data_IF_598044150029
#
_entry.id   IF_598044150029
#
_cell.length_a   1.000
_cell.length_b   1.000
_cell.length_c   1.000
_cell.angle_alpha   90.00
_cell.angle_beta   90.00
_cell.angle_gamma   90.00
#
_symmetry.space_group_name_H-M   'P 1'
#
loop_
_entity.id
_entity.type
_entity.pdbx_description
1 polymer ?
#
# COMPACT_ATOMS: atom_id res chain seq x y z
N UNK A 1 25.08 6.43 5.41
CA UNK A 1 25.38 4.89 5.55
C UNK A 1 25.08 4.12 7.21
N UNK A 2 23.83 3.71 6.97
CA UNK A 2 23.57 2.88 8.21
C UNK A 2 24.17 1.23 8.10
N UNK A 3 25.29 0.74 9.10
CA UNK A 3 26.13 -0.16 9.72
C UNK A 3 25.68 -1.03 9.79
N UNK A 4 25.39 -2.41 10.01
CA UNK A 4 24.46 -3.26 10.31
C UNK A 4 25.38 -4.93 10.66
N UNK A 5 25.60 -4.97 11.58
CA UNK A 5 26.56 -6.75 11.66
C UNK A 5 25.18 -7.90 11.03
N UNK A 6 25.26 -8.72 10.92
CA UNK A 6 24.86 -10.07 11.29
C UNK A 6 25.61 -10.92 11.65
N UNK A 7 24.87 -11.39 13.13
CA UNK A 7 25.64 -12.50 13.90
C UNK A 7 23.76 -13.63 13.89
N UNK A 8 24.51 -14.76 13.43
CA UNK A 8 23.08 -15.77 13.71
C UNK A 8 22.51 -16.07 14.77
N UNK A 9 21.52 -15.81 14.47
CA UNK A 9 19.86 -16.76 15.12
C UNK A 9 19.63 -15.94 16.57
N UNK A 10 20.30 -15.12 17.18
CA UNK A 10 19.90 -14.64 18.14
C UNK A 10 20.32 -13.81 19.03
N UNK A 11 19.93 -12.69 19.68
CA UNK A 11 20.56 -11.03 19.99
C UNK A 11 21.44 -10.42 19.07
N UNK A 12 20.65 -9.72 18.45
CA UNK A 12 21.15 -8.33 17.63
C UNK A 12 21.38 -7.18 18.57
N UNK A 13 20.78 -6.99 19.53
CA UNK A 13 20.35 -5.47 20.21
C UNK A 13 21.92 -5.71 21.43
N UNK A 14 22.74 -5.71 21.41
CA UNK A 14 23.95 -5.82 21.87
C UNK A 14 25.49 -6.02 20.99
N UNK A 15 25.41 -4.96 20.82
CA UNK A 15 26.70 -4.61 19.88
C UNK A 15 27.13 -3.04 19.52
N UNK A 16 28.32 -2.52 20.42
CA UNK A 16 28.43 -1.05 20.37
C UNK A 16 29.37 -1.18 19.22
N UNK A 17 28.80 0.01 18.22
CA UNK A 17 29.92 0.60 17.38
C UNK A 17 30.63 1.67 17.39
N UNK A 18 31.89 2.07 17.30
CA UNK A 18 32.45 2.76 17.52
C UNK A 18 32.99 3.34 15.93
N UNK A 19 32.38 4.41 15.34
CA UNK A 19 32.55 5.05 14.52
C UNK A 19 33.96 6.06 13.89
N UNK A 20 34.37 6.04 13.49
CA UNK A 20 35.66 7.03 13.30
C UNK A 20 35.66 7.56 11.48
N UNK A 21 37.20 8.37 11.83
CA UNK A 21 37.43 8.87 10.51
C UNK A 21 38.14 7.90 9.64
N UNK A 22 38.96 6.72 10.70
CA UNK A 22 39.40 5.85 9.65
C UNK A 22 38.93 4.45 9.63
N UNK A 23 37.74 4.21 9.53
CA UNK A 23 36.54 3.27 10.06
C UNK A 23 35.53 2.88 11.21
N UNK A 24 35.23 1.82 10.87
CA UNK A 24 34.32 1.68 11.70
C UNK A 24 34.62 -0.22 12.60
N UNK A 25 34.22 0.29 14.16
CA UNK A 25 34.88 -1.01 15.05
C UNK A 25 33.67 -1.72 15.67
N UNK A 26 32.93 -2.92 15.77
CA UNK A 26 31.83 -3.55 16.46
C UNK A 26 32.68 -4.10 17.79
N UNK A 27 31.97 -3.97 18.84
CA UNK A 27 32.17 -4.75 19.71
C UNK A 27 30.89 -5.39 20.21
N UNK A 28 30.97 -6.15 21.22
CA UNK A 28 29.77 -7.04 21.79
C UNK A 28 29.50 -6.28 23.20
N UNK A 29 28.72 -6.65 24.02
CA UNK A 29 28.38 -6.02 25.31
C UNK A 29 29.42 -6.42 25.85
N UNK A 30 30.43 -7.21 26.23
CA UNK A 30 31.24 -7.79 26.99
C UNK A 30 32.83 -6.94 26.46
N UNK A 31 32.92 -5.92 25.37
CA UNK A 31 33.97 -5.25 24.85
C UNK A 31 35.02 -6.18 23.89
N UNK A 32 34.11 -7.53 23.60
CA UNK A 32 34.87 -8.24 22.22
C UNK A 32 34.88 -7.77 20.82
N UNK A 33 36.02 -7.47 20.32
CA UNK A 33 35.65 -7.07 18.94
C UNK A 33 35.04 -8.27 17.76
N UNK A 34 34.19 -7.43 17.46
CA UNK A 34 33.38 -8.07 16.54
C UNK A 34 33.42 -7.55 14.72
N UNK A 35 33.65 -8.47 13.70
CA UNK A 35 34.20 -7.72 12.50
C UNK A 35 32.88 -7.41 11.56
N UNK A 36 32.88 -6.33 10.98
CA UNK A 36 31.57 -5.58 10.75
C UNK A 36 30.67 -6.11 9.30
N UNK A 37 29.74 -6.78 9.15
CA UNK A 37 29.40 -7.08 7.99
C UNK A 37 28.87 -6.05 7.09
N UNK A 38 29.04 -5.48 6.23
CA UNK A 38 28.68 -4.44 4.87
C UNK A 38 27.47 -4.69 4.19
N UNK A 39 26.40 -4.35 4.44
CA UNK A 39 25.83 -4.28 3.16
C UNK A 39 24.96 -3.30 2.27
N UNK A 40 25.43 -3.55 0.93
CA UNK A 40 25.50 -2.47 -0.43
C UNK A 40 24.27 -2.13 0.13
N UNK A 41 23.87 -0.85 -0.06
CA UNK A 41 22.56 -0.57 -0.43
C UNK A 41 22.85 0.31 -1.57
N UNK A 42 21.88 0.06 -2.72
CA UNK A 42 22.39 0.50 -4.38
C UNK A 42 21.48 1.82 -4.30
N UNK A 43 21.03 3.05 -3.47
CA UNK A 43 21.05 3.73 -3.34
C UNK A 43 21.19 5.13 -3.98
N UNK A 44 20.85 5.84 -5.22
CA UNK A 44 21.72 6.56 -5.68
C UNK A 44 21.51 7.91 -4.52
N UNK A 45 22.01 8.78 -4.21
CA UNK A 45 22.27 10.12 -3.60
C UNK A 45 21.51 11.06 -3.92
N UNK A 46 21.26 10.91 -5.37
CA UNK A 46 20.44 11.77 -6.35
C UNK A 46 18.78 11.82 -6.29
N UNK A 47 18.55 10.24 -5.78
CA UNK A 47 17.13 9.81 -5.47
C UNK A 47 16.91 10.64 -4.55
N UNK A 48 17.68 11.23 -3.35
CA UNK A 48 17.26 11.64 -1.74
C UNK A 48 17.08 13.06 -2.27
N UNK A 49 17.56 13.77 -3.72
CA UNK A 49 16.41 15.13 -3.57
C UNK A 49 15.64 15.62 -4.48
N UNK A 50 15.12 16.45 -3.87
CA UNK A 50 13.82 16.90 -4.58
C UNK A 50 13.22 17.25 -6.08
N UNK A 51 14.39 16.96 -6.85
CA UNK A 51 14.59 16.88 -8.57
C UNK A 51 13.60 18.07 -9.05
N UNK A 52 13.87 19.08 -8.49
CA UNK A 52 12.62 20.04 -8.70
C UNK A 52 11.36 20.29 -8.71
N UNK A 53 11.00 19.46 -7.81
CA UNK A 53 9.87 19.02 -7.34
C UNK A 53 9.68 20.53 -5.89
N UNK A 54 8.16 20.48 -5.68
CA UNK A 54 8.35 21.63 -4.43
C UNK A 54 8.21 20.82 -3.06
N UNK A 55 7.88 19.75 -3.29
CA UNK A 55 7.91 18.28 -2.26
C UNK A 55 8.46 17.22 -2.61
N UNK A 56 8.92 16.47 -1.43
CA UNK A 56 9.07 15.54 -1.75
C UNK A 56 8.07 14.37 -1.91
N UNK A 57 6.82 14.73 -1.19
CA UNK A 57 5.73 13.96 -1.47
C UNK A 57 5.18 14.05 -2.72
N UNK A 58 5.19 15.15 -3.57
CA UNK A 58 4.85 15.38 -4.65
C UNK A 58 5.50 14.85 -5.59
N UNK A 59 7.33 14.58 -5.80
CA UNK A 59 8.45 14.03 -6.35
C UNK A 59 7.86 12.29 -6.23
N UNK A 60 7.26 11.73 -5.08
CA UNK A 60 7.20 10.25 -4.91
C UNK A 60 5.89 10.18 -5.28
N UNK A 61 5.38 10.87 -5.98
CA UNK A 61 3.67 10.55 -6.41
C UNK A 61 4.13 10.41 -8.00
N UNK A 62 4.96 11.06 -8.22
CA UNK A 62 5.48 11.54 -9.90
C UNK A 62 6.03 9.83 -9.85
N UNK A 63 6.88 9.62 -9.10
CA UNK A 63 7.93 8.68 -8.65
C UNK A 63 7.25 7.10 -9.12
N UNK A 64 6.16 7.10 -8.91
CA UNK A 64 4.97 5.74 -8.80
C UNK A 64 5.09 4.57 -9.98
N UNK A 65 4.69 5.37 -11.08
CA UNK A 65 5.42 4.50 -12.50
C UNK A 65 6.43 3.58 -12.20
N UNK A 66 7.67 4.74 -12.34
CA UNK A 66 9.08 3.53 -12.50
C UNK A 66 9.36 3.07 -10.80
N UNK A 67 8.66 3.32 -9.89
CA UNK A 67 8.72 2.38 -8.72
C UNK A 67 7.71 1.00 -9.05
N UNK A 68 6.61 1.06 -9.55
CA UNK A 68 6.31 -0.04 -10.14
C UNK A 68 7.36 -1.09 -10.87
N UNK A 69 7.75 -0.02 -11.95
CA UNK A 69 8.58 -0.79 -12.92
C UNK A 69 9.83 -1.67 -11.98
N UNK A 70 10.37 -1.19 -10.98
CA UNK A 70 11.40 -1.70 -10.38
C UNK A 70 11.06 -2.63 -9.29
N UNK A 71 9.57 -2.42 -8.97
CA UNK A 71 8.78 -3.91 -7.94
C UNK A 71 8.71 -5.15 -9.12
N UNK A 72 8.38 -4.77 -10.44
CA UNK A 72 8.21 -5.99 -10.54
C UNK A 72 9.49 -6.46 -11.80
N UNK A 73 10.61 -5.96 -11.63
CA UNK A 73 11.65 -6.24 -12.80
C UNK A 73 12.40 -7.21 -12.25
N UNK A 74 12.06 -8.72 -13.33
CA UNK A 74 12.90 -9.79 -13.14
C UNK A 74 11.99 -10.46 -12.29
N UNK A 75 10.61 -10.10 -11.55
CA UNK A 75 9.68 -11.52 -10.73
C UNK A 75 8.76 -12.19 -11.54
N UNK A 76 8.93 -11.75 -12.84
CA UNK A 76 8.16 -12.90 -13.67
C UNK A 76 8.42 -12.97 -15.24
N UNK A 77 8.35 -13.90 -15.89
CA UNK A 77 8.36 -14.40 -17.46
C UNK A 77 7.08 -13.91 -18.26
N UNK A 78 6.52 -13.60 -18.92
CA UNK A 78 5.30 -13.19 -20.07
C UNK A 78 5.71 -14.83 -20.77
N UNK A 79 7.10 -15.39 -21.32
CA UNK A 79 6.76 -16.03 -22.32
C UNK A 79 6.68 -17.72 -21.70
N UNK A 80 7.08 -18.04 -19.94
CA UNK A 80 6.87 -19.36 -19.55
C UNK A 80 5.65 -18.78 -18.85
N UNK A 81 4.73 -17.85 -18.35
CA UNK A 81 3.99 -17.49 -17.02
C UNK A 81 4.72 -17.58 -15.89
N UNK A 82 5.71 -17.98 -16.16
CA UNK A 82 6.34 -18.26 -14.48
C UNK A 82 6.62 -16.49 -13.41
N UNK A 83 6.09 -16.98 -12.46
CA UNK A 83 6.23 -15.81 -11.32
C UNK A 83 7.53 -16.21 -10.33
N UNK A 84 8.59 -15.19 -10.31
CA UNK A 84 9.81 -15.49 -9.09
C UNK A 84 10.33 -14.09 -8.63
N UNK A 85 9.91 -14.80 -7.29
CA UNK A 85 9.81 -14.50 -5.91
C UNK A 85 10.88 -14.71 -5.36
N UNK A 86 12.21 -14.33 -6.07
CA UNK A 86 13.85 -14.44 -5.67
C UNK A 86 14.42 -14.14 -4.81
N UNK A 87 13.23 -12.86 -4.02
CA UNK A 87 13.95 -12.63 -2.76
C UNK A 87 13.85 -13.77 -1.73
N UNK A 88 12.63 -14.48 -1.73
CA UNK A 88 11.38 -15.44 -0.92
C UNK A 88 12.31 -16.77 -0.97
N UNK A 89 12.49 -17.07 -0.17
CA UNK A 89 13.59 -18.43 -0.34
C UNK A 89 12.34 -19.65 0.07
N UNK A 90 11.63 -19.37 -0.01
CA UNK A 90 10.21 -20.72 0.05
C UNK A 90 10.23 -21.35 -1.00
N UNK A 91 10.94 -23.04 -0.59
CA UNK A 91 10.04 -23.79 -1.91
C UNK A 91 8.41 -23.71 -2.27
N UNK A 92 8.47 -23.97 -3.49
CA UNK A 92 6.59 -24.16 -4.27
C UNK A 92 6.22 -25.37 -2.98
N UNK A 93 6.36 -26.32 -2.35
CA UNK A 93 6.00 -27.55 -1.92
C UNK A 93 5.76 -26.23 -0.25
N UNK A 94 6.89 -25.52 -0.21
CA UNK A 94 6.68 -25.08 1.12
C UNK A 94 5.19 -23.77 1.09
N UNK A 95 5.41 -23.34 0.00
CA UNK A 95 3.98 -22.40 -0.66
C UNK A 95 3.05 -23.03 -0.61
N UNK A 96 2.61 -24.52 -1.30
CA UNK A 96 1.65 -25.11 -1.17
C UNK A 96 0.64 -25.66 0.14
N UNK A 97 1.74 -25.69 1.05
CA UNK A 97 1.51 -26.16 2.57
C UNK A 97 0.77 -25.31 3.17
N UNK A 98 1.22 -24.10 3.06
CA UNK A 98 -0.06 -23.29 3.49
C UNK A 98 -1.44 -22.87 3.56
N UNK A 99 -2.50 -23.49 4.15
CA UNK A 99 -3.68 -23.34 4.37
C UNK A 99 -4.84 -21.96 5.02
N UNK A 100 -3.58 -20.98 5.82
CA UNK A 100 -4.42 -19.90 6.17
C UNK A 100 -2.94 -19.03 5.93
N UNK A 101 -3.78 -17.40 5.96
CA UNK A 101 -2.57 -16.56 5.34
C UNK A 101 -3.06 -15.19 6.58
N UNK A 102 -1.94 -14.82 7.43
CA UNK A 102 -2.25 -13.57 8.45
C UNK A 102 -1.78 -12.65 8.04
N UNK A 103 -1.82 -11.32 7.75
CA UNK A 103 -0.86 -9.88 7.31
C UNK A 103 -1.12 -9.22 8.45
N UNK A 104 -0.06 -9.00 9.42
CA UNK A 104 -0.39 -7.95 10.19
C UNK A 104 0.50 -6.84 9.48
N UNK A 105 -0.11 -5.25 10.09
CA UNK A 105 0.81 -4.32 9.52
C UNK A 105 -0.18 -2.89 10.47
N UNK A 106 0.67 -2.08 10.28
CA UNK A 106 -0.04 -0.34 10.70
C UNK A 106 0.04 0.55 9.74
N UNK A 107 -1.33 1.37 10.11
CA UNK A 107 -1.48 2.31 9.09
C UNK A 107 -1.79 2.07 8.04
N UNK A 108 -1.12 2.80 6.55
CA UNK A 108 -1.26 2.96 5.46
C UNK A 108 -0.56 1.28 4.89
N UNK A 109 -0.03 0.58 5.60
CA UNK A 109 0.73 -0.91 5.22
C UNK A 109 -0.74 -2.00 5.75
N UNK A 110 -1.44 -1.75 6.45
CA UNK A 110 -2.91 -2.06 6.69
C UNK A 110 -3.51 -2.27 6.06
N UNK A 111 -3.77 -0.95 5.27
CA UNK A 111 -4.73 -0.58 3.68
C UNK A 111 -4.60 -1.74 2.48
N UNK A 112 -2.87 -1.45 2.21
CA UNK A 112 -2.35 -2.59 1.54
C UNK A 112 -2.59 -3.68 2.23
N UNK A 113 -2.48 -4.26 3.00
CA UNK A 113 -2.57 -5.81 3.69
C UNK A 113 -4.46 -6.13 3.40
N UNK A 114 -4.86 -4.80 3.39
CA UNK A 114 -6.72 -5.17 3.63
C UNK A 114 -6.76 -5.55 1.99
N UNK A 115 -6.38 -4.75 1.16
CA UNK A 115 -6.26 -5.06 -0.36
C UNK A 115 -6.04 -6.58 -0.60
N UNK A 116 -4.42 -6.88 -0.25
CA UNK A 116 -3.96 -7.89 -0.43
C UNK A 116 -5.06 -9.25 0.04
N UNK A 117 -5.95 -8.81 1.45
CA UNK A 117 -6.72 -10.10 1.50
C UNK A 117 -7.65 -10.63 -0.17
N UNK A 118 -7.93 -9.24 -0.70
CA UNK A 118 -9.20 -9.36 -1.47
C UNK A 118 -8.15 -9.97 -2.64
N UNK A 119 -7.43 -9.68 -2.89
CA UNK A 119 -5.94 -10.27 -3.71
C UNK A 119 -6.41 -11.64 -4.04
N UNK A 120 -5.60 -12.21 -2.85
CA UNK A 120 -5.14 -13.64 -1.94
C UNK A 120 -6.52 -14.36 -2.44
N UNK A 121 -7.51 -14.05 -1.40
CA UNK A 121 -8.83 -14.69 -1.17
C UNK A 121 -9.32 -15.21 -2.38
N UNK A 122 -9.50 -13.99 -3.96
CA UNK A 122 -10.34 -14.19 -4.83
C UNK A 122 -9.33 -15.05 -5.92
N UNK A 123 -8.34 -14.67 -5.75
CA UNK A 123 -7.16 -15.25 -6.93
C UNK A 123 -6.61 -16.74 -6.42
N UNK A 124 -6.17 -16.95 -5.06
CA UNK A 124 -5.65 -18.45 -4.89
C UNK A 124 -6.72 -18.83 -4.35
N UNK A 125 -7.66 -18.15 -3.83
CA UNK A 125 -8.55 -19.66 -2.88
C UNK A 125 -8.33 -19.74 -1.50
N UNK A 126 -7.25 -19.13 -0.81
CA UNK A 126 -6.75 -19.27 0.00
C UNK A 126 -7.51 -18.14 1.63
N UNK A 127 -8.01 -18.75 2.89
CA UNK A 127 -8.84 -17.71 3.40
C UNK A 127 -7.50 -16.90 3.88
N UNK A 128 -7.41 -15.35 4.37
CA UNK A 128 -6.90 -14.45 4.79
C UNK A 128 -7.38 -13.50 5.82
N UNK A 129 -6.64 -13.73 6.58
CA UNK A 129 -7.10 -12.55 8.45
C UNK A 129 -5.77 -11.63 7.94
N UNK A 130 -6.72 -10.07 8.27
CA UNK A 130 -6.06 -9.31 8.18
C UNK A 130 -5.90 -8.76 9.64
N UNK A 131 -5.33 -7.77 10.36
CA UNK A 131 -5.20 -7.07 11.73
C UNK A 131 -4.46 -6.28 11.33
N UNK A 132 -4.53 -4.99 12.74
CA UNK A 132 -2.97 -4.48 13.26
C UNK A 132 -2.29 -4.93 13.82
N UNK A 133 -0.94 -4.44 13.55
CA UNK A 133 -0.01 -4.84 14.19
C UNK A 133 0.21 -4.94 15.77
N UNK A 134 -0.28 -3.55 16.13
CA UNK A 134 -0.29 -2.83 17.14
C UNK A 134 -1.20 -3.91 18.24
N UNK A 135 -2.56 -4.36 17.73
CA UNK A 135 -3.99 -4.71 18.53
C UNK A 135 -3.63 -6.32 18.92
N UNK A 136 -3.14 -6.72 17.49
CA UNK A 136 -3.11 -8.74 17.60
C UNK A 136 -2.16 -9.14 18.34
N UNK A 137 -1.37 -8.53 19.00
CA UNK A 137 -0.03 -9.26 20.36
C UNK A 137 -1.18 -9.21 21.61
N UNK A 138 -2.30 -8.22 21.51
CA UNK A 138 -3.04 -8.33 23.04
C UNK A 138 -4.39 -8.73 23.13
N UNK A 139 -4.68 -9.71 21.93
CA UNK A 139 -5.85 -10.10 21.81
C UNK A 139 -5.58 -11.90 21.91
N UNK A 140 -4.66 -11.87 22.48
CA UNK A 140 -4.59 -13.69 22.33
C UNK A 140 -5.21 -14.07 20.89
N UNK A 141 -5.12 -14.51 20.22
CA UNK A 141 -5.33 -14.67 18.89
C UNK A 141 -5.57 -16.27 18.39
N UNK A 142 -6.40 -16.65 17.77
CA UNK A 142 -6.69 -18.17 18.09
C UNK A 142 -5.45 -18.20 16.36
N UNK A 143 -4.66 -19.17 16.39
CA UNK A 143 -3.44 -19.08 15.23
C UNK A 143 -3.94 -20.65 15.00
N UNK A 144 -4.29 -20.83 13.46
CA UNK A 144 -4.31 -22.12 12.86
C UNK A 144 -2.99 -22.85 12.55
N UNK A 145 -3.32 -23.88 12.49
CA UNK A 145 -2.09 -24.71 11.57
C UNK A 145 -1.96 -24.33 10.09
N UNK A 146 -0.95 -24.13 9.91
CA UNK A 146 -0.35 -24.16 8.54
C UNK A 146 -0.44 -22.88 8.24
N UNK A 147 -0.36 -21.93 8.71
CA UNK A 147 -0.27 -20.62 9.04
C UNK A 147 0.74 -19.39 8.31
N UNK A 148 0.80 -18.92 6.93
CA UNK A 148 2.02 -17.98 6.70
C UNK A 148 1.70 -16.44 7.43
N UNK A 149 2.33 -16.49 8.02
CA UNK A 149 2.33 -14.88 8.72
C UNK A 149 2.85 -13.99 7.50
N UNK A 150 2.42 -12.68 7.08
CA UNK A 150 2.71 -11.56 6.42
C UNK A 150 2.69 -10.14 6.80
N UNK A 151 4.09 -9.92 7.28
CA UNK A 151 4.03 -8.44 8.39
C UNK A 151 4.68 -7.46 6.76
N UNK A 152 3.55 -5.98 6.64
CA UNK A 152 3.81 -5.13 5.93
C UNK A 152 4.38 -3.90 6.44
N UNK A 153 5.61 -3.24 6.25
CA UNK A 153 5.72 -2.21 6.48
C UNK A 153 6.89 -1.51 5.85
N UNK A 154 7.09 -0.28 4.95
CA UNK A 154 7.96 0.80 4.63
C UNK A 154 9.06 0.73 4.78
N UNK A 155 9.25 1.02 6.42
CA UNK A 155 10.81 1.49 6.90
C UNK A 155 11.40 0.09 7.38
N UNK A 156 10.47 -0.99 7.72
CA UNK A 156 10.87 -2.19 8.24
C UNK A 156 11.02 -1.88 9.70
N UNK A 157 11.27 -0.82 10.29
CA UNK A 157 10.99 -0.36 11.67
C UNK A 157 10.12 0.27 12.52
N UNK A 158 9.26 0.08 11.95
CA UNK A 158 7.56 -0.04 12.91
C UNK A 158 7.75 -1.12 14.02
N UNK A 159 7.93 -0.36 15.31
CA UNK A 159 8.22 -1.38 16.81
C UNK A 159 7.04 -2.19 16.59
N UNK A 160 5.79 -1.46 16.70
CA UNK A 160 4.40 -2.84 16.51
C UNK A 160 4.22 -3.88 15.50
N UNK A 161 4.96 -3.90 14.77
CA UNK A 161 4.97 -5.27 13.27
C UNK A 161 6.48 -5.70 13.78
N UNK A 162 7.51 -4.95 14.28
CA UNK A 162 8.40 -6.11 14.64
C UNK A 162 8.40 -6.95 16.08
N UNK A 163 7.45 -6.07 16.96
CA UNK A 163 7.23 -6.81 18.12
C UNK A 163 6.46 -8.12 17.54
N UNK A 164 5.03 -7.91 16.95
CA UNK A 164 4.48 -8.86 17.09
C UNK A 164 4.77 -10.01 15.95
N UNK A 165 6.24 -9.65 15.06
CA UNK A 165 6.75 -10.42 13.87
C UNK A 165 7.56 -11.45 15.13
N UNK A 166 8.16 -10.80 15.99
CA UNK A 166 8.75 -11.97 17.15
C UNK A 166 8.38 -12.66 17.74
N UNK A 167 6.92 -11.90 18.61
CA UNK A 167 5.83 -13.06 19.14
C UNK A 167 5.42 -13.70 18.85
N UNK A 168 5.07 -14.21 17.30
CA UNK A 168 4.41 -14.56 16.48
C UNK A 168 5.34 -15.58 15.67
N UNK A 169 6.58 -15.40 15.24
CA UNK A 169 7.22 -16.02 14.67
C UNK A 169 7.69 -17.80 14.66
N UNK A 170 6.98 -18.16 16.15
CA UNK A 170 7.40 -19.59 16.65
C UNK A 170 5.85 -20.16 16.02
N UNK A 171 4.95 -19.67 15.94
CA UNK A 171 4.11 -20.21 15.24
C UNK A 171 3.45 -20.33 14.26
N UNK A 172 4.32 -19.73 13.24
CA UNK A 172 4.26 -20.20 11.84
C UNK A 172 5.38 -19.83 11.15
N UNK A 173 5.37 -19.77 9.41
CA UNK A 173 6.80 -18.95 8.77
C UNK A 173 6.12 -17.73 9.07
N UNK A 174 7.35 -16.95 8.50
CA UNK A 174 7.34 -15.49 8.86
C UNK A 174 7.92 -14.84 6.87
N UNK A 175 6.82 -14.34 6.06
CA UNK A 175 7.06 -12.95 5.39
C UNK A 175 6.92 -11.99 5.84
N UNK A 176 8.10 -11.06 5.76
CA UNK A 176 8.26 -9.33 5.50
C UNK A 176 7.98 -8.99 4.30
N UNK A 177 6.97 -7.81 3.93
CA UNK A 177 7.33 -7.70 2.64
C UNK A 177 7.52 -5.97 3.52
N UNK A 178 8.91 -5.57 2.48
CA UNK A 178 9.36 -4.32 3.15
C UNK A 178 10.38 -3.23 2.38
N UNK A 179 10.56 -1.90 2.47
CA UNK A 179 11.26 -1.10 0.97
C UNK A 179 12.63 -1.23 1.76
N UNK A 180 13.16 -1.17 3.00
CA UNK A 180 14.14 -1.13 3.28
C UNK A 180 15.12 -2.27 3.31
N UNK A 181 16.13 -2.26 2.57
CA UNK A 181 17.13 -3.10 2.97
C UNK A 181 17.81 -3.61 4.50
N UNK A 182 18.08 -4.91 4.69
CA UNK A 182 18.29 -4.99 6.51
C UNK A 182 17.70 -4.51 7.50
N UNK A 183 16.60 -4.31 7.34
CA UNK A 183 15.94 -3.52 8.41
C UNK A 183 15.31 -4.53 9.38
N UNK A 184 15.22 -3.49 10.65
CA UNK A 184 14.70 -4.78 11.91
C UNK A 184 13.93 -6.17 11.78
N UNK A 185 12.71 -5.65 10.94
CA UNK A 185 12.02 -6.80 10.39
C UNK A 185 12.53 -7.95 9.60
N UNK A 186 13.00 -7.30 8.55
CA UNK A 186 14.29 -8.55 7.95
C UNK A 186 15.26 -9.94 8.40
N UNK A 187 15.41 -9.29 9.58
CA UNK A 187 16.38 -10.19 10.53
C UNK A 187 15.79 -10.90 11.03
N UNK A 188 14.13 -10.89 11.57
CA UNK A 188 13.69 -11.72 12.64
C UNK A 188 12.66 -12.75 11.05
N UNK A 189 12.74 -12.09 9.93
CA UNK A 189 11.67 -12.83 9.01
C UNK A 189 12.78 -14.65 8.45
N UNK A 190 11.68 -15.32 8.30
CA UNK A 190 12.24 -16.39 7.33
C UNK A 190 12.20 -15.94 5.60
N UNK A 191 11.45 -14.79 5.47
CA UNK A 191 11.67 -14.49 3.91
C UNK A 191 11.54 -13.24 3.51
N UNK A 192 12.07 -12.67 2.70
CA UNK A 192 11.92 -11.29 2.82
C UNK A 192 11.08 -11.11 1.28
N UNK A 193 10.57 -9.95 0.77
CA UNK A 193 9.19 -9.37 0.16
C UNK A 193 10.36 -7.81 -0.05
N UNK A 194 11.05 -7.86 -1.12
CA UNK A 194 11.56 -6.66 -0.85
C UNK A 194 10.80 -5.46 -2.27
N UNK A 195 10.05 -4.35 -1.87
CA UNK A 195 9.18 -3.53 -2.54
C UNK A 195 9.62 -2.62 -3.68
N UNK A 196 11.44 -2.40 -3.43
CA UNK A 196 12.29 -1.69 -4.89
C UNK A 196 11.68 -0.35 -5.09
N UNK A 197 10.87 0.28 -4.32
CA UNK A 197 10.34 1.44 -4.51
C UNK A 197 10.89 2.73 -4.45
N UNK A 198 12.82 2.37 -4.24
CA UNK A 198 13.81 3.54 -3.71
C UNK A 198 13.43 4.36 -2.61
N UNK A 199 14.24 5.55 -2.14
CA UNK A 199 13.67 6.57 -0.83
C UNK A 199 12.78 6.63 -0.94
N UNK A 200 11.87 6.74 -0.05
CA UNK A 200 10.47 7.68 0.51
C UNK A 200 10.84 8.44 1.41
N UNK A 201 10.66 9.95 1.67
CA UNK A 201 11.29 10.72 2.26
C UNK A 201 9.85 11.20 2.84
N UNK A 202 9.09 12.10 2.32
CA UNK A 202 7.82 12.28 2.45
C UNK A 202 6.81 11.32 4.00
N UNK A 203 7.43 11.88 4.87
CA UNK A 203 6.27 11.38 6.09
C UNK A 203 5.35 10.58 5.74
N UNK A 204 4.03 11.57 5.02
CA UNK A 204 2.96 10.57 4.24
C UNK A 204 3.19 9.93 3.11
N UNK A 205 3.15 8.14 3.38
CA UNK A 205 3.18 7.37 2.63
C UNK A 205 2.69 7.20 1.10
N UNK A 206 3.33 7.27 0.09
CA UNK A 206 2.82 7.35 -1.53
C UNK A 206 3.13 6.02 -2.35
N UNK A 207 4.17 5.87 -2.69
CA UNK A 207 4.85 5.03 -3.61
C UNK A 207 5.11 3.87 -2.93
N UNK A 208 5.56 3.38 -1.71
CA UNK A 208 5.59 2.44 -0.61
C UNK A 208 4.45 1.56 -0.64
N UNK A 209 3.38 2.66 -0.53
CA UNK A 209 1.98 1.92 -0.79
C UNK A 209 1.49 1.52 -1.99
N UNK A 210 1.74 1.57 -3.18
CA UNK A 210 1.34 1.08 -4.87
C UNK A 210 2.02 0.06 -4.99
N UNK A 211 3.72 -0.25 -4.28
CA UNK A 211 4.64 -1.03 -4.57
C UNK A 211 4.33 -2.04 -3.59
N UNK A 212 3.59 -2.02 -2.51
CA UNK A 212 3.22 -2.99 -1.30
C UNK A 212 2.22 -3.71 -2.17
N UNK A 213 0.73 -3.08 -2.57
CA UNK A 213 0.18 -3.58 -3.37
C UNK A 213 0.39 -4.70 -4.35
N UNK A 214 1.49 -4.08 -5.44
CA UNK A 214 2.24 -4.79 -6.46
C UNK A 214 2.74 -6.20 -6.19
N UNK A 215 3.27 -6.33 -5.01
CA UNK A 215 4.30 -7.04 -4.02
C UNK A 215 2.95 -8.00 -3.78
N UNK A 216 1.32 -7.53 -2.93
CA UNK A 216 0.80 -8.71 -2.73
C UNK A 216 -0.09 -8.93 -4.00
N UNK A 217 -0.52 -8.22 -5.25
CA UNK A 217 -0.54 -8.96 -6.30
C UNK A 217 -0.36 -10.24 -6.97
N UNK A 218 1.75 -9.85 -6.85
CA UNK A 218 2.58 -10.93 -7.33
C UNK A 218 2.10 -12.81 -6.68
N UNK A 219 2.28 -11.96 -4.92
CA UNK A 219 1.96 -12.77 -3.97
C UNK A 219 0.86 -13.88 -4.28
N UNK A 220 -0.42 -12.81 -4.70
CA UNK A 220 -1.35 -13.73 -4.82
C UNK A 220 -1.38 -14.53 -6.30
N UNK A 221 -1.15 -14.10 -7.80
CA UNK A 221 -0.52 -14.42 -8.72
C UNK A 221 0.12 -15.94 -8.80
N UNK A 222 1.08 -15.87 -7.98
CA UNK A 222 2.06 -17.21 -7.47
C UNK A 222 1.55 -18.29 -6.60
N UNK A 223 0.93 -17.70 -5.88
CA UNK A 223 -0.36 -18.83 -5.04
C UNK A 223 -1.41 -19.09 -5.91
N UNK A 224 -1.84 -18.00 -6.69
CA UNK A 224 -3.30 -19.07 -7.76
C UNK A 224 -2.43 -19.73 -8.42
N UNK A 225 -1.44 -19.73 -8.98
CA UNK A 225 -0.86 -20.38 -10.00
C UNK A 225 -0.39 -21.54 -9.42
N UNK A 226 0.03 -21.99 -8.07
CA UNK A 226 0.75 -22.77 -7.49
C UNK A 226 -0.54 -24.08 -7.14
N UNK A 227 -1.59 -23.52 -6.63
CA UNK A 227 -3.05 -23.97 -6.36
C UNK A 227 -3.99 -24.47 -7.10
N UNK A 228 -3.37 -24.36 -8.57
CA UNK A 228 -4.00 -24.21 -9.81
C UNK A 228 -5.49 -23.48 -9.87
N UNK A 229 -5.95 -22.53 -9.52
CA UNK A 229 -7.00 -21.93 -9.12
C UNK A 229 -6.65 -20.85 -10.65
N UNK A 230 -5.91 -20.26 -11.41
CA UNK A 230 -5.72 -19.66 -12.52
C UNK A 230 -5.11 -20.56 -13.92
N UNK A 231 -5.69 -20.44 -15.19
CA UNK A 231 -5.16 -21.26 -15.81
C UNK A 231 -3.90 -20.51 -16.73
N UNK A 232 -3.09 -21.13 -17.12
CA UNK A 232 -1.46 -20.37 -18.02
C UNK A 232 -2.14 -19.13 -18.63
N UNK A 233 -3.11 -18.98 -19.38
CA UNK A 233 -3.84 -18.09 -20.06
C UNK A 233 -4.31 -16.74 -19.44
N UNK A 234 -5.00 -17.09 -18.26
CA UNK A 234 -5.40 -15.98 -16.84
C UNK A 234 -4.32 -15.32 -16.30
N UNK A 235 -2.92 -16.89 -16.00
CA UNK A 235 -1.73 -15.99 -15.18
C UNK A 235 -1.40 -14.64 -16.19
N UNK A 236 -0.55 -15.14 -17.54
CA UNK A 236 -0.52 -14.44 -18.65
C UNK A 236 -1.55 -13.11 -19.23
N UNK A 237 -2.73 -13.19 -18.95
CA UNK A 237 -3.25 -12.09 -19.21
C UNK A 237 -3.41 -10.99 -17.76
N UNK A 238 -3.14 -11.38 -16.45
CA UNK A 238 -2.72 -10.85 -14.95
C UNK A 238 -1.43 -9.84 -14.86
N UNK A 239 -0.16 -10.88 -15.77
CA UNK A 239 1.11 -10.38 -15.94
C UNK A 239 1.24 -9.77 -16.92
N UNK A 240 0.16 -9.61 -18.09
CA UNK A 240 0.42 -8.39 -19.38
C UNK A 240 -0.37 -7.28 -18.69
N UNK A 241 -1.12 -7.11 -18.21
CA UNK A 241 -1.73 -5.87 -17.39
C UNK A 241 -1.22 -5.40 -16.10
N UNK A 242 0.12 -6.31 -15.73
CA UNK A 242 0.54 -5.30 -14.55
C UNK A 242 1.97 -4.99 -15.23
N UNK A 243 2.18 -5.81 -16.44
CA UNK A 243 2.85 -4.72 -17.57
C UNK A 243 2.69 -3.68 -18.02
N UNK A 244 1.44 -3.41 -18.04
CA UNK A 244 1.29 -2.21 -18.54
C UNK A 244 0.83 -1.12 -17.46
N UNK A 245 0.30 -1.50 -16.67
CA UNK A 245 0.39 -0.48 -15.34
C UNK A 245 0.83 0.57 -15.37
N UNK A 246 2.89 0.92 -15.11
CA UNK A 246 3.15 1.92 -15.29
C UNK A 246 2.82 2.99 -16.22
N UNK A 247 2.22 2.45 -17.61
CA UNK A 247 1.82 3.65 -18.52
C UNK A 247 0.82 4.17 -18.31
N UNK A 248 -0.32 3.58 -17.67
CA UNK A 248 -1.74 3.87 -17.06
C UNK A 248 -1.63 4.51 -16.16
N UNK A 249 -0.52 4.59 -15.24
CA UNK A 249 0.13 5.42 -14.11
C UNK A 249 0.29 6.49 -14.70
N UNK A 250 1.40 6.81 -15.63
CA UNK A 250 1.35 7.79 -16.22
C UNK A 250 0.45 8.56 -16.97
N UNK A 251 -0.86 7.89 -17.04
CA UNK A 251 -1.42 8.66 -18.04
C UNK A 251 -2.53 9.27 -17.00
N UNK A 252 -2.70 8.53 -15.91
CA UNK A 252 -3.60 9.53 -14.46
C UNK A 252 -2.48 10.62 -14.34
N UNK A 253 -1.47 10.78 -13.78
CA UNK A 253 -0.58 11.78 -14.03
C UNK A 253 -0.67 13.14 -14.66
N UNK A 254 -1.25 12.88 -15.93
CA UNK A 254 -1.33 13.65 -17.10
C UNK A 254 -3.32 14.66 -16.17
N UNK A 255 -3.63 14.36 -15.20
CA UNK A 255 -4.57 14.62 -15.30
C UNK A 255 -4.56 15.38 -13.69
N UNK A 256 -3.26 15.21 -13.42
CA UNK A 256 -3.21 15.97 -12.01
C UNK A 256 -3.26 17.47 -11.89
N UNK A 257 -3.12 18.07 -12.71
CA UNK A 257 -3.90 19.80 -12.92
C UNK A 257 -5.15 20.22 -12.70
N UNK A 258 -5.97 18.97 -13.64
CA UNK A 258 -7.62 19.16 -12.92
C UNK A 258 -8.18 18.66 -11.82
N UNK A 259 -7.23 17.74 -10.87
CA UNK A 259 -7.10 17.41 -9.58
C UNK A 259 -6.57 18.78 -9.11
N UNK A 260 -5.86 18.95 -8.91
CA UNK A 260 -5.22 20.57 -8.52
C UNK A 260 -5.88 21.73 -8.87
N UNK A 261 -6.96 22.06 -9.37
CA UNK A 261 -8.34 22.71 -9.66
C UNK A 261 -9.16 22.61 -8.88
N UNK A 262 -9.59 21.56 -9.34
CA UNK A 262 -11.17 20.97 -8.58
C UNK A 262 -10.51 21.64 -6.68
N UNK A 263 -9.37 21.09 -6.12
CA UNK A 263 -9.58 20.97 -4.88
C UNK A 263 -9.43 22.98 -4.56
N UNK A 264 -9.82 23.89 -5.88
CA UNK A 264 -10.08 25.37 -4.94
C UNK A 264 -11.58 25.33 -4.77
N UNK A 265 -12.60 24.64 -5.06
CA UNK A 265 -13.93 24.45 -4.35
C UNK A 265 -13.98 23.56 -2.97
N UNK A 266 -12.91 22.99 -3.16
CA UNK A 266 -12.84 21.49 -2.06
C UNK A 266 -12.10 21.84 -0.65
N UNK A 267 -11.08 22.56 -1.18
CA UNK A 267 -9.87 22.57 0.49
C UNK A 267 -10.20 23.25 1.69
N UNK A 268 -11.58 24.34 1.69
CA UNK A 268 -12.32 24.64 3.19
C UNK A 268 -13.42 23.85 3.61
N UNK A 269 -13.42 22.80 2.95
CA UNK A 269 -14.66 21.78 3.94
C UNK A 269 -13.81 21.11 4.91
N UNK A 270 -14.83 21.33 5.71
CA UNK A 270 -14.60 20.73 7.12
C UNK A 270 -13.93 19.27 7.41
N UNK A 271 -14.77 18.24 6.72
CA UNK A 271 -15.08 17.10 6.92
C UNK A 271 -15.00 16.75 4.83
N UNK A 272 -14.55 15.14 5.06
CA UNK A 272 -14.91 14.43 4.17
C UNK A 272 -15.49 12.79 4.24
N UNK A 273 -15.77 12.44 3.64
CA UNK A 273 -16.33 11.09 2.80
C UNK A 273 -15.74 10.31 1.57
N UNK A 274 -14.71 8.93 2.38
CA UNK A 274 -14.46 8.27 1.01
C UNK A 274 -15.09 7.16 1.14
N UNK A 275 -16.38 6.92 0.07
CA UNK A 275 -16.48 5.37 -0.02
C UNK A 275 -16.32 4.71 -1.10
N UNK A 276 -16.15 3.25 -1.37
CA UNK A 276 -16.23 2.02 -1.94
C UNK A 276 -16.69 1.42 -1.74
N UNK A 277 -16.56 0.22 -2.27
CA UNK A 277 -16.87 -1.33 -2.31
C UNK A 277 -15.68 -2.57 -2.70
N UNK A 278 -15.92 -3.87 -2.11
CA UNK A 278 -14.78 -4.70 -2.47
C UNK A 278 -13.40 -3.96 -2.00
N UNK A 279 -12.70 -4.74 -2.95
CA UNK A 279 -11.13 -4.29 -2.74
C UNK A 279 -10.94 -2.65 -2.66
N UNK A 280 -11.97 -1.77 -3.68
CA UNK A 280 -11.80 -0.54 -3.40
C UNK A 280 -11.76 0.44 -2.30
N UNK A 281 -12.62 -0.23 -1.04
CA UNK A 281 -12.92 -0.01 0.09
C UNK A 281 -11.32 0.35 0.98
N UNK A 282 -10.43 -0.10 0.93
CA UNK A 282 -9.32 -0.21 1.39
C UNK A 282 -8.79 1.24 1.43
N UNK A 283 -8.52 1.56 -0.34
CA UNK A 283 -8.12 2.69 -0.73
C UNK A 283 -9.08 4.18 -0.78
N UNK A 284 -10.53 3.68 -0.44
CA UNK A 284 -11.27 4.70 0.15
C UNK A 284 -10.68 5.45 1.74
N UNK A 285 -10.09 4.26 2.41
CA UNK A 285 -9.45 4.21 3.70
C UNK A 285 -8.27 4.78 3.75
N UNK A 286 -7.02 4.71 2.65
CA UNK A 286 -6.05 5.09 2.39
C UNK A 286 -6.23 6.39 2.13
N UNK A 287 -7.27 7.19 0.91
CA UNK A 287 -7.55 8.61 0.24
C UNK A 287 -7.78 9.13 1.81
N UNK A 288 -8.70 8.77 2.22
CA UNK A 288 -9.36 9.49 3.68
C UNK A 288 -7.89 9.01 4.75
N UNK A 289 -6.86 8.70 5.18
CA UNK A 289 -6.11 9.00 6.00
C UNK A 289 -4.78 9.95 5.42
N UNK A 290 -5.12 9.86 4.03
CA UNK A 290 -3.57 10.70 3.59
C UNK A 290 -4.33 12.42 3.89
N UNK A 291 -5.34 12.42 3.45
CA UNK A 291 -6.04 13.91 3.55
C UNK A 291 -6.30 14.37 4.91
N UNK A 292 -5.88 13.29 6.24
CA UNK A 292 -5.99 13.85 7.70
C UNK A 292 -4.67 14.02 8.02
N UNK A 293 -3.71 13.53 7.21
CA UNK A 293 -2.32 13.39 7.81
C UNK A 293 -1.21 15.15 7.33
N UNK A 294 -2.05 15.32 5.63
CA UNK A 294 -1.26 16.41 5.35
C UNK A 294 -2.16 17.59 5.77
N UNK A 295 -3.25 17.65 5.67
CA UNK A 295 -4.26 18.67 5.65
C UNK A 295 -4.90 18.81 6.89
N UNK A 296 -4.94 17.76 7.73
CA UNK A 296 -5.92 18.45 9.00
C UNK A 296 -6.92 18.03 9.05
N UNK A 297 -7.92 18.10 7.61
CA UNK A 297 -9.05 18.19 7.42
C UNK A 297 -9.68 16.47 8.08
N UNK A 298 -10.98 16.57 8.47
CA UNK A 298 -11.52 15.28 8.88
C UNK A 298 -12.00 14.54 7.98
N UNK A 299 -11.52 13.54 8.08
CA UNK A 299 -12.19 12.63 6.43
C UNK A 299 -11.97 10.65 7.18
N UNK A 300 -12.98 10.51 6.62
CA UNK A 300 -13.58 9.10 7.10
C UNK A 300 -13.84 8.23 5.96
N UNK A 301 -13.21 6.85 5.80
CA UNK A 301 -13.29 5.82 4.59
C UNK A 301 -14.46 4.72 5.28
N UNK A 302 -15.61 4.81 4.99
CA UNK A 302 -17.14 3.78 4.91
C UNK A 302 -17.40 2.50 4.07
N UNK A 303 -17.23 1.55 3.70
CA UNK A 303 -17.93 0.73 2.42
C UNK A 303 -19.20 1.64 2.37
N UNK A 304 -19.72 1.68 0.73
CA UNK A 304 -20.52 2.25 0.73
C UNK A 304 -22.19 1.89 0.90
N UNK A 305 -21.61 0.52 1.27
CA UNK A 305 -23.27 -0.15 1.53
C UNK A 305 -23.79 0.43 2.89
N UNK A 306 -22.66 0.81 3.78
CA UNK A 306 -22.83 1.30 5.24
C UNK A 306 -23.23 2.55 5.39
N UNK A 307 -23.57 3.45 4.26
CA UNK A 307 -23.70 4.69 4.31
C UNK A 307 -25.17 4.56 4.82
N UNK A 308 -26.49 3.53 5.03
CA UNK A 308 -27.05 3.35 5.21
C UNK A 308 -27.42 3.03 6.98
N UNK A 309 -27.03 2.66 7.79
CA UNK A 309 -26.63 2.46 8.47
C UNK A 309 -26.45 3.81 9.94
N UNK A 310 -26.18 4.87 9.43
CA UNK A 310 -26.10 5.99 9.97
C UNK A 310 -25.20 6.82 9.10
N UNK A 311 -23.91 6.42 8.66
CA UNK A 311 -23.36 8.15 7.58
C UNK A 311 -24.24 8.63 7.28
N UNK A 312 -25.09 8.34 6.77
CA UNK A 312 -25.82 8.88 5.52
C UNK A 312 -26.68 10.31 6.40
N UNK A 313 -26.79 10.05 7.72
CA UNK A 313 -26.70 11.49 8.63
C UNK A 313 -26.11 12.48 8.08
N UNK A 314 -24.67 12.59 8.50
CA UNK A 314 -23.56 13.31 7.66
C UNK A 314 -24.07 14.51 6.69
N UNK A 315 -24.64 13.80 5.56
CA UNK A 315 -24.48 14.48 4.24
C UNK A 315 -25.37 15.68 4.66
N UNK A 316 -24.71 16.91 3.49
CA UNK A 316 -25.31 18.32 3.66
C UNK A 316 -24.83 18.43 2.30
N UNK A 317 -24.96 19.91 1.74
CA UNK A 317 -24.50 21.00 0.93
C UNK A 317 -22.80 21.23 0.72
N UNK A 318 -22.50 20.76 2.30
CA UNK A 318 -21.10 21.35 2.85
C UNK A 318 -20.15 19.94 2.78
N UNK A 319 -20.74 18.76 2.35
CA UNK A 319 -20.20 17.79 2.40
C UNK A 319 -19.54 16.95 1.56
N UNK A 320 -18.39 16.75 0.98
CA UNK A 320 -17.72 16.28 0.26
C UNK A 320 -17.76 14.79 0.02
N UNK A 321 -18.11 14.17 -0.73
CA UNK A 321 -18.18 12.70 -1.28
C UNK A 321 -17.32 12.03 -2.19
N UNK A 322 -15.98 11.42 -1.58
CA UNK A 322 -15.24 10.85 -2.58
C UNK A 322 -15.60 8.96 -3.28
N UNK A 323 -16.24 8.90 -4.27
CA UNK A 323 -16.21 8.11 -4.81
C UNK A 323 -15.41 7.26 -5.39
N UNK A 324 -14.74 5.84 -4.76
CA UNK A 324 -14.34 4.95 -6.10
C UNK A 324 -15.39 3.87 -6.56
N UNK A 325 -15.32 4.09 -7.77
CA UNK A 325 -16.04 3.47 -8.85
C UNK A 325 -15.72 3.48 -10.20
N UNK A 326 -14.65 2.85 -10.34
CA UNK A 326 -13.99 2.47 -11.59
C UNK A 326 -14.41 0.70 -11.19
N UNK A 327 -13.99 0.19 -12.29
CA UNK A 327 -14.75 -1.21 -12.78
C UNK A 327 -13.87 -1.84 -13.66
N UNK A 328 -13.70 -2.86 -13.69
CA UNK A 328 -12.65 -3.84 -14.78
C UNK A 328 -13.87 -4.45 -16.24
N UNK A 329 -13.89 -3.84 -17.11
CA UNK A 329 -14.59 -4.01 -18.39
C UNK A 329 -15.37 -5.08 -18.66
N UNK A 330 -13.94 -6.22 -18.22
CA UNK A 330 -13.97 -7.49 -18.47
C UNK A 330 -14.79 -8.54 -17.40
N UNK A 331 -15.30 -7.97 -16.32
CA UNK A 331 -15.55 -8.78 -15.05
C UNK A 331 -17.09 -8.26 -15.04
N UNK A 332 -18.14 -9.39 -15.44
CA UNK A 332 -19.25 -8.96 -14.41
C UNK A 332 -19.80 -8.51 -12.92
N UNK A 333 -18.80 -9.15 -11.88
CA UNK A 333 -18.64 -9.13 -10.98
C UNK A 333 -18.06 -7.80 -10.94
N UNK A 334 -16.90 -6.92 -11.38
CA UNK A 334 -16.85 -5.72 -11.10
C UNK A 334 -17.94 -4.69 -11.64
N UNK A 335 -18.48 -4.75 -12.33
CA UNK A 335 -19.55 -4.30 -12.80
C UNK A 335 -20.66 -3.89 -12.05
N UNK A 336 -21.18 -5.39 -11.77
CA UNK A 336 -22.59 -5.80 -10.51
C UNK A 336 -21.79 -4.90 -9.49
N UNK A 337 -20.77 -4.99 -8.67
CA UNK A 337 -20.36 -3.75 -7.95
C UNK A 337 -20.34 -2.34 -8.31
N UNK A 338 -19.90 -2.09 -9.66
CA UNK A 338 -19.90 -0.55 -10.11
C UNK A 338 -21.41 0.09 -9.94
N UNK A 339 -22.53 -0.71 -10.28
CA UNK A 339 -23.77 -0.47 -10.46
C UNK A 339 -24.30 -0.13 -9.07
N UNK A 340 -23.64 -0.89 -8.03
CA UNK A 340 -24.04 -0.58 -6.48
C UNK A 340 -23.59 1.19 -6.31
N UNK A 341 -22.10 0.66 -6.66
CA UNK A 341 -21.67 2.52 -6.41
C UNK A 341 -22.17 3.76 -6.97
N UNK A 342 -22.94 3.31 -8.24
CA UNK A 342 -23.45 4.10 -8.70
C UNK A 342 -25.13 4.85 -8.21
N UNK A 343 -25.59 3.62 -7.32
CA UNK A 343 -26.62 3.83 -6.49
C UNK A 343 -26.65 4.76 -5.04
N UNK A 344 -25.44 4.35 -4.39
CA UNK A 344 -24.71 5.10 -3.68
C UNK A 344 -24.99 6.76 -3.70
N UNK A 345 -23.93 6.71 -5.15
CA UNK A 345 -24.06 8.06 -5.42
C UNK A 345 -25.08 8.96 -5.54
N UNK A 346 -26.29 8.32 -6.26
CA UNK A 346 -27.92 8.64 -6.04
C UNK A 346 -28.25 9.09 -4.86
N UNK A 347 -28.10 8.32 -3.86
CA UNK A 347 -28.39 8.07 -2.72
C UNK A 347 -28.16 9.63 -1.77
N UNK A 348 -26.04 10.13 -1.94
CA UNK A 348 -25.78 10.96 -1.74
C UNK A 348 -26.16 12.12 -2.18
N UNK A 349 -26.29 12.02 -3.47
CA UNK A 349 -26.81 13.51 -4.48
C UNK A 349 -28.25 13.67 -3.92
N UNK A 350 -29.24 12.86 -3.59
CA UNK A 350 -30.44 13.30 -3.28
C UNK A 350 -30.39 13.98 -1.83
N UNK A 351 -29.35 14.04 -1.37
CA UNK A 351 -29.39 15.05 0.20
C UNK A 351 -28.37 15.81 -0.09
N UNK A 352 -27.91 16.39 -1.87
CA UNK A 352 -27.10 18.06 -1.79
C UNK A 352 -25.43 17.40 -1.36
N UNK A 353 -25.54 16.61 -1.45
CA UNK A 353 -23.80 15.99 -0.92
C UNK A 353 -23.26 16.29 -2.44
N UNK A 354 -21.86 16.94 -1.90
CA UNK A 354 -20.69 16.85 -2.92
C UNK A 354 -20.26 15.92 -3.28
N UNK A 355 -20.21 15.51 -4.57
CA UNK A 355 -19.66 14.44 -5.62
C UNK A 355 -18.60 14.80 -5.92
N UNK A 356 -17.61 13.66 -5.74
CA UNK A 356 -16.11 13.60 -6.40
C UNK A 356 -16.15 11.78 -6.94
N UNK A 357 -16.19 11.78 -7.71
CA UNK A 357 -16.27 10.76 -8.74
C UNK A 357 -14.99 9.98 -9.31
N UNK A 358 -14.01 9.28 -8.66
CA UNK A 358 -12.99 8.36 -9.39
C UNK A 358 -13.81 7.59 -10.46
N UNK A 359 -13.44 7.07 -11.61
CA UNK A 359 -13.91 6.23 -12.47
C UNK A 359 -13.43 6.18 -13.81
N UNK A 360 -13.53 5.02 -14.60
CA UNK A 360 -13.23 4.53 -15.68
C UNK A 360 -13.08 6.10 -16.99
N UNK A 361 -11.84 6.20 -17.51
CA UNK A 361 -12.46 7.08 -18.69
C UNK A 361 -13.32 6.70 -19.66
N UNK A 362 -13.75 7.94 -20.02
CA UNK A 362 -15.46 8.01 -20.83
C UNK A 362 -16.74 7.36 -19.81
N UNK A 363 -16.70 6.89 -18.69
CA UNK A 363 -17.97 6.95 -18.04
C UNK A 363 -18.79 7.72 -18.13
N UNK A 364 -20.31 7.86 -19.01
CA UNK A 364 -21.29 9.10 -19.11
C UNK A 364 -22.24 8.96 -17.85
N UNK A 365 -22.37 7.63 -17.10
CA UNK A 365 -23.28 7.98 -16.03
C UNK A 365 -22.89 8.29 -15.07
N UNK A 366 -21.39 8.36 -14.78
CA UNK A 366 -20.37 8.90 -13.47
C UNK A 366 -20.08 10.68 -13.90
N UNK A 367 -20.12 10.71 -15.04
CA UNK A 367 -20.06 12.53 -15.82
C UNK A 367 -21.27 12.84 -15.22
N UNK A 368 -22.13 12.24 -15.13
CA UNK A 368 -23.63 13.03 -15.54
C UNK A 368 -23.79 13.11 -13.91
N UNK A 369 -23.67 11.93 -12.79
CA UNK A 369 -23.87 11.87 -11.94
C UNK A 369 -23.18 12.64 -10.41
N UNK A 370 -22.01 12.91 -11.21
CA UNK A 370 -20.95 13.56 -10.17
C UNK A 370 -20.85 15.43 -10.57
N UNK A 371 -20.03 15.93 -9.25
CA UNK A 371 -20.05 17.45 -9.50
C UNK A 371 -18.51 17.36 -9.77
N UNK A 372 -17.75 16.61 -9.65
CA UNK A 372 -16.14 16.44 -10.06
C UNK A 372 -16.13 15.21 -10.37
N UNK A 373 -15.29 15.11 -11.44
CA UNK A 373 -15.07 13.39 -12.28
C UNK A 373 -13.46 13.47 -12.33
N UNK A 374 -13.17 12.62 -11.78
CA UNK A 374 -11.50 12.03 -12.07
C UNK A 374 -11.58 11.56 -12.53
N UNK A 375 -11.24 10.80 -14.03
CA UNK A 375 -10.81 9.63 -15.25
C UNK A 375 -9.61 9.44 -15.26
N UNK A 376 -9.73 7.67 -14.74
CA UNK A 376 -8.94 7.24 -14.91
C UNK A 376 -8.62 5.68 -16.17
N UNK A 377 -7.44 5.42 -16.06
CA UNK A 377 -7.46 4.00 -17.59
C UNK A 377 -8.27 2.96 -16.82
N UNK A 378 -8.91 2.16 -17.80
CA UNK A 378 -9.49 0.85 -17.64
C UNK A 378 -8.39 -0.42 -17.23
N UNK A 379 -8.14 -1.31 -16.16
CA UNK A 379 -7.57 -2.25 -15.59
C UNK A 379 -8.67 -3.24 -15.05
N UNK A 380 -7.30 -4.02 -14.78
CA UNK A 380 -8.12 -5.40 -14.19
C UNK A 380 -8.53 -4.91 -13.02
N UNK A 381 -9.57 -5.40 -11.64
CA UNK A 381 -10.16 -5.01 -10.31
C UNK A 381 -8.63 -4.86 -9.76
N UNK A 382 -7.78 -5.70 -9.63
CA UNK A 382 -6.34 -5.78 -9.00
C UNK A 382 -6.05 -4.42 -9.28
N UNK A 383 -5.46 -4.16 -10.09
CA UNK A 383 -4.81 -2.84 -10.39
C UNK A 383 -5.68 -1.62 -10.02
N UNK A 384 -6.61 -1.95 -10.60
CA UNK A 384 -7.50 -0.18 -10.55
C UNK A 384 -7.55 -0.11 -8.77
N UNK A 385 -6.97 -0.64 -8.00
CA UNK A 385 -6.89 -0.14 -6.47
C UNK A 385 -5.28 0.38 -6.38
N UNK A 386 -4.50 0.77 -7.38
CA UNK A 386 -3.67 1.39 -7.65
C UNK A 386 -3.38 2.07 -8.60
N UNK A 387 -4.57 2.30 -9.54
CA UNK A 387 -4.90 4.00 -10.43
C UNK A 387 -5.31 4.61 -9.22
N UNK A 388 -6.40 4.12 -8.79
CA UNK A 388 -7.41 4.94 -8.16
C UNK A 388 -6.59 5.68 -6.99
N UNK A 389 -5.61 5.22 -6.14
CA UNK A 389 -5.00 5.79 -5.15
C UNK A 389 -4.23 7.03 -5.13
N UNK A 390 -3.89 7.66 -6.68
CA UNK A 390 -2.70 8.21 -7.42
C UNK A 390 -3.53 9.86 -7.37
N UNK A 391 -4.93 9.18 -7.94
CA UNK A 391 -5.86 10.77 -7.63
C UNK A 391 -6.31 11.22 -6.16
N UNK A 392 -6.20 10.41 -5.20
CA UNK A 392 -6.43 10.63 -3.79
C UNK A 392 -5.31 11.02 -3.30
N UNK A 393 -4.12 10.52 -3.57
CA UNK A 393 -3.04 11.89 -3.09
C UNK A 393 -2.85 12.85 -3.43
N UNK A 394 -2.77 12.95 -5.04
CA UNK A 394 -2.96 14.49 -5.38
C UNK A 394 -3.89 15.53 -4.43
N UNK A 395 -5.26 14.58 -4.55
CA UNK A 395 -6.69 15.60 -4.03
C UNK A 395 -6.06 15.95 -2.43
N UNK A 396 -5.19 15.39 -1.63
CA UNK A 396 -5.15 15.51 -0.50
C UNK A 396 -3.96 16.46 -0.72
N UNK A 397 -2.84 16.51 -0.84
CA UNK A 397 -1.31 16.96 -1.47
C UNK A 397 -1.44 18.24 -2.13
N UNK A 398 -3.03 18.56 -2.68
CA UNK A 398 -3.13 20.33 -3.29
C UNK A 398 -4.42 20.69 -2.01
N UNK A 399 -4.94 20.11 -1.23
CA UNK A 399 -5.95 20.58 -0.39
C UNK A 399 -4.57 20.98 0.86
N UNK A 400 -4.00 20.11 1.15
CA UNK A 400 -3.03 20.86 1.93
C UNK A 400 -1.71 21.49 1.67
N UNK A 401 -1.28 21.89 0.38
CA UNK A 401 -0.68 23.11 -0.42
C UNK A 401 -1.43 24.74 0.07
N UNK A 402 -2.93 24.39 -0.88
CA UNK A 402 -3.88 25.30 -0.41
C UNK A 402 -4.26 25.68 1.19
N UNK A 403 -3.71 25.29 2.29
CA UNK A 403 -3.80 25.43 4.06
C UNK A 403 -2.68 25.97 4.04
N UNK A 404 -1.58 25.74 3.26
CA UNK A 404 -0.01 26.15 3.77
C UNK A 404 0.39 24.99 4.94
N UNK A 405 -0.11 24.19 4.84
CA UNK A 405 0.47 23.18 5.66
C UNK A 405 1.60 22.69 5.44
N UNK A 406 2.59 21.86 6.21
CA UNK A 406 3.77 21.62 5.82
C UNK A 406 3.81 19.96 5.22
N UNK A 407 3.87 19.62 4.32
CA UNK A 407 3.68 18.71 3.36
C UNK A 407 4.66 17.39 3.65
N UNK A 408 5.72 17.49 3.91
CA UNK A 408 6.76 16.99 3.93
C UNK A 408 7.05 16.10 5.52
N UNK A 409 6.46 17.21 6.33
CA UNK A 409 6.67 16.65 8.00
C UNK A 409 5.56 17.42 8.62
N UNK A 410 4.35 16.49 8.17
CA UNK A 410 3.00 17.37 8.98
C UNK A 410 3.17 17.02 10.19
N UNK A 411 2.64 17.78 10.75
CA UNK A 411 2.74 18.28 12.24
C UNK A 411 2.37 16.82 13.13
N UNK A 412 2.99 16.40 14.42
CA UNK A 412 2.61 15.53 14.95
C UNK A 412 3.10 14.09 14.82
N UNK A 413 3.46 13.82 13.16
CA UNK A 413 4.00 13.06 12.66
C UNK A 413 5.56 12.53 12.09
N UNK A 414 5.48 11.12 12.45
CA UNK A 414 7.43 10.88 12.27
C UNK A 414 6.89 9.65 10.84
N UNK A 415 8.18 9.47 9.89
CA UNK A 415 8.16 8.67 8.58
C UNK A 415 8.51 7.36 9.51
N UNK A 416 8.79 7.24 10.29
CA UNK A 416 9.04 5.45 11.04
C UNK A 416 8.64 5.80 12.74
N UNK A 417 7.48 4.94 13.02
CA UNK A 417 7.27 5.09 14.36
C UNK A 417 7.93 4.18 15.15
N UNK A 418 8.98 4.04 15.77
CA UNK A 418 9.77 3.93 16.70
C UNK A 418 9.78 3.94 18.03
N UNK A 419 8.52 4.36 18.19
CA UNK A 419 7.75 4.16 19.91
C UNK A 419 6.61 3.51 20.02
N UNK A 420 6.51 2.69 21.35
CA UNK A 420 5.24 2.07 21.71
C UNK A 420 4.28 3.30 22.71
#
# INVERSE_FOLDING_TARGET
>A
MLFRSRSSRNRIDREVAVVARNGIRLFDTAGKPREPKFQQVNWDPVMAEKSGYKHFMLKEIYEQPVAIENTILGRFSLDTNQIHLEDVAFSDDLWKSFKHIRILACGTSWHAATAGKYMIESLARVPVEVDYASEYRYRNPVILPDTLFIFITQSGETLDTIAAQRQFREHGKCLTVTNVVGSMTTRVADAVLYTRAGPEIGVASTKAFTTQLACLYLVALHLAKLHGKLSDAEIRKALTDLTELPQKMENVLLGAKSIEDMTKGLFRQRDFLFLARGIHFPIALEGALKLKELSYIHAEGYPAGEMKHGPNALIDENLPVVFLAAHDPGSPESHQRYEKVLNNIKEVKSRDGIIVAIGNEGDADLMESSDHFVPIPSSNEYLLSILEVMPLQLLAYHCAVRLGCDIDQPRNLAKSVTVE
#
